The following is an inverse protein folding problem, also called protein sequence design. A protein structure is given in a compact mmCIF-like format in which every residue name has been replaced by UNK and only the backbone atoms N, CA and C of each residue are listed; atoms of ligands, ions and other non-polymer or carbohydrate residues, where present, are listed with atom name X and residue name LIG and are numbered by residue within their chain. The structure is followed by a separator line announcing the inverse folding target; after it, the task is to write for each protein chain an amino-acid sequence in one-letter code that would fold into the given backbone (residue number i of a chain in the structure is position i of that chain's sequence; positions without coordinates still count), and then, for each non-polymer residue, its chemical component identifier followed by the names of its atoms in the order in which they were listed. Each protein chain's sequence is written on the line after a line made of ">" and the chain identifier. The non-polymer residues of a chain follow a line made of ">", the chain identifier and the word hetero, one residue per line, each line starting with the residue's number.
data_IF_370868026903
#
_entry.id   IF_370868026903
#
_cell.length_a   1.000
_cell.length_b   1.000
_cell.length_c   1.000
_cell.angle_alpha   90.00
_cell.angle_beta   90.00
_cell.angle_gamma   90.00
#
_symmetry.space_group_name_H-M   'P 1'
#
loop_
_entity.id
_entity.type
_entity.pdbx_description
1 polymer ?
#
# COMPACT_ATOMS: atom_id res chain seq x y z
N UNK A 1 -9.66 -3.98 54.39
CA UNK A 1 -9.90 -2.63 53.62
C UNK A 1 -9.61 -2.38 52.40
N UNK A 2 -9.17 -3.17 51.38
CA UNK A 2 -8.62 -3.56 50.30
C UNK A 2 -8.54 -2.35 48.95
N UNK A 3 -8.13 -1.33 48.90
CA UNK A 3 -8.54 -0.39 47.66
C UNK A 3 -9.12 -0.67 46.20
N UNK A 4 -9.98 -0.37 45.77
CA UNK A 4 -10.64 -0.98 44.31
C UNK A 4 -9.49 -0.41 42.84
N UNK A 5 -8.66 0.47 43.23
CA UNK A 5 -8.13 1.03 42.05
C UNK A 5 -6.34 1.05 41.88
N UNK A 6 -6.26 -0.50 41.64
CA UNK A 6 -4.66 -1.36 41.49
C UNK A 6 -4.86 -2.19 40.48
N UNK A 7 -6.11 -2.49 40.07
CA UNK A 7 -7.06 -3.83 39.31
C UNK A 7 -6.31 -3.88 37.92
N UNK A 8 -6.69 -2.31 37.19
CA UNK A 8 -6.08 -2.75 35.62
C UNK A 8 -4.70 -2.29 35.45
N UNK A 9 -3.83 -1.65 36.53
CA UNK A 9 -2.62 -1.48 36.28
C UNK A 9 -1.37 -2.77 37.01
N UNK A 10 -1.79 -3.79 37.28
CA UNK A 10 -1.26 -4.85 37.74
C UNK A 10 -1.84 -6.20 36.44
N UNK A 11 -3.02 -6.06 36.26
CA UNK A 11 -3.24 -6.81 34.74
C UNK A 11 -2.03 -6.32 33.75
N UNK A 12 -1.79 -5.26 33.17
CA UNK A 12 -1.58 -4.90 32.21
C UNK A 12 -0.02 -5.20 32.60
N UNK A 13 0.45 -4.55 33.62
CA UNK A 13 1.98 -5.50 33.92
C UNK A 13 1.90 -6.68 33.75
N UNK A 14 1.45 -7.52 34.82
CA UNK A 14 1.68 -9.12 34.15
C UNK A 14 1.45 -9.86 33.41
N UNK A 15 0.70 -8.58 31.85
CA UNK A 15 1.05 -9.57 30.40
C UNK A 15 2.57 -8.74 30.28
N UNK A 16 3.33 -7.97 30.91
CA UNK A 16 4.73 -7.76 30.69
C UNK A 16 6.07 -9.22 30.42
N UNK A 17 5.84 -9.18 31.67
CA UNK A 17 7.01 -10.00 32.77
C UNK A 17 6.67 -11.60 31.92
N UNK A 18 5.74 -11.86 30.92
CA UNK A 18 5.88 -13.50 30.31
C UNK A 18 6.59 -13.48 28.91
N UNK A 19 8.14 -13.08 29.24
CA UNK A 19 9.23 -13.53 28.45
C UNK A 19 9.45 -15.06 27.73
N UNK A 20 8.61 -15.69 27.63
CA UNK A 20 8.40 -17.18 26.72
C UNK A 20 7.41 -17.07 25.09
N UNK A 21 7.71 -16.73 24.24
CA UNK A 21 6.53 -17.11 23.06
C UNK A 21 5.11 -16.92 23.16
N UNK A 22 4.44 -15.82 24.07
CA UNK A 22 3.24 -15.97 24.47
C UNK A 22 2.68 -14.91 23.53
N UNK A 23 2.49 -15.12 21.76
CA UNK A 23 1.98 -14.24 21.44
C UNK A 23 0.62 -13.17 21.57
N UNK A 24 1.25 -11.74 21.88
CA UNK A 24 0.11 -11.44 22.54
C UNK A 24 -0.95 -10.64 21.21
N UNK A 25 -2.02 -11.11 21.66
CA UNK A 25 -3.39 -10.72 20.81
C UNK A 25 -4.11 -9.72 21.16
N UNK A 26 -3.62 -8.18 20.42
CA UNK A 26 -4.79 -7.44 21.19
C UNK A 26 -6.37 -8.27 20.81
N UNK A 27 -7.19 -8.17 21.60
CA UNK A 27 -8.87 -8.25 21.64
C UNK A 27 -9.93 -7.35 21.57
N UNK A 28 -10.21 -6.69 20.48
CA UNK A 28 -11.34 -6.05 20.36
C UNK A 28 -12.86 -6.31 20.19
N UNK A 29 -13.58 -5.91 20.88
CA UNK A 29 -14.81 -5.63 20.92
C UNK A 29 -15.66 -4.69 20.89
N UNK A 30 -16.46 -4.23 19.73
CA UNK A 30 -16.80 -2.67 19.72
C UNK A 30 -18.02 -2.60 20.31
N UNK A 31 -18.48 -3.72 20.76
CA UNK A 31 -19.97 -3.23 21.79
C UNK A 31 -19.15 -4.23 23.09
N UNK A 32 -19.17 -3.91 24.58
CA UNK A 32 -18.73 -4.54 25.48
C UNK A 32 -20.72 -5.27 26.20
N UNK A 33 -21.46 -4.79 25.74
CA UNK A 33 -22.65 -5.40 26.65
C UNK A 33 -23.47 -6.28 25.52
N UNK A 34 -22.60 -6.22 24.34
CA UNK A 34 -23.19 -7.39 23.66
C UNK A 34 -22.60 -8.68 23.50
N UNK A 35 -21.00 -8.07 24.16
CA UNK A 35 -20.05 -9.30 24.34
C UNK A 35 -20.48 -10.20 25.59
N UNK A 36 -20.92 -9.74 26.66
CA UNK A 36 -21.26 -10.25 27.98
C UNK A 36 -22.74 -10.77 28.12
N UNK A 37 -23.35 -9.91 27.28
CA UNK A 37 -25.05 -11.16 26.77
C UNK A 37 -24.25 -12.66 25.73
N UNK A 38 -23.53 -12.17 24.75
CA UNK A 38 -22.83 -12.96 23.72
C UNK A 38 -22.53 -14.59 24.76
N UNK A 39 -21.24 -14.03 26.11
CA UNK A 39 -20.83 -15.18 27.18
C UNK A 39 -21.77 -15.60 27.85
N UNK A 40 -22.09 -14.92 28.88
CA UNK A 40 -23.30 -15.46 29.31
C UNK A 40 -24.60 -16.88 28.62
N UNK A 41 -24.99 -16.17 28.05
CA UNK A 41 -25.37 -17.09 27.01
C UNK A 41 -24.61 -18.66 26.76
N UNK A 42 -23.57 -18.48 26.34
CA UNK A 42 -22.69 -19.61 25.74
C UNK A 42 -22.20 -20.70 26.77
N UNK A 43 -21.73 -19.81 28.39
CA UNK A 43 -21.96 -20.31 29.67
C UNK A 43 -23.03 -20.96 30.03
N UNK A 44 -23.98 -20.41 30.22
CA UNK A 44 -25.28 -20.97 30.33
C UNK A 44 -25.64 -22.35 29.67
N UNK A 45 -25.44 -22.68 28.19
CA UNK A 45 -25.20 -23.33 27.41
C UNK A 45 -24.48 -24.61 27.76
N UNK A 46 -23.06 -24.33 28.62
CA UNK A 46 -22.33 -25.17 28.62
C UNK A 46 -22.41 -25.67 30.60
N UNK A 47 -22.79 -26.80 30.95
CA UNK A 47 -23.05 -27.13 32.66
C UNK A 47 -21.65 -27.69 33.29
N UNK A 48 -20.52 -27.39 32.71
CA UNK A 48 -19.14 -27.27 33.42
C UNK A 48 -18.52 -26.15 33.32
N UNK A 49 -17.32 -25.99 34.07
CA UNK A 49 -16.31 -25.07 33.56
C UNK A 49 -15.91 -24.95 33.05
N UNK A 50 -15.81 -23.95 31.79
CA UNK A 50 -14.98 -24.43 30.53
C UNK A 50 -13.85 -24.37 30.89
N UNK A 51 -12.33 -25.41 30.26
CA UNK A 51 -11.11 -24.93 30.25
C UNK A 51 -10.40 -23.69 29.52
N UNK A 52 -9.47 -23.46 29.60
CA UNK A 52 -8.56 -22.37 28.83
C UNK A 52 -8.94 -22.21 27.31
N UNK A 53 -8.60 -23.16 26.72
CA UNK A 53 -8.78 -22.94 25.11
C UNK A 53 -10.48 -22.81 24.84
N UNK A 54 -11.42 -23.43 25.37
CA UNK A 54 -12.70 -23.07 25.47
C UNK A 54 -12.75 -22.25 25.51
N UNK A 55 -12.39 -21.17 26.69
CA UNK A 55 -12.84 -19.77 27.26
C UNK A 55 -12.42 -19.17 25.97
N UNK A 56 -10.71 -19.42 25.66
CA UNK A 56 -10.63 -18.35 24.32
C UNK A 56 -11.74 -18.91 22.74
N UNK A 57 -12.06 -19.93 22.66
CA UNK A 57 -13.16 -20.08 21.55
C UNK A 57 -14.47 -19.31 21.71
N UNK A 58 -15.10 -19.11 23.29
CA UNK A 58 -15.92 -18.39 23.57
C UNK A 58 -15.91 -17.13 23.17
N UNK A 59 -14.89 -16.28 23.59
CA UNK A 59 -13.91 -15.14 23.04
C UNK A 59 -13.99 -14.75 21.95
N UNK A 60 -13.34 -15.73 21.03
CA UNK A 60 -13.53 -15.59 19.48
C UNK A 60 -14.96 -15.50 18.97
N UNK A 61 -15.75 -16.76 19.74
CA UNK A 61 -17.19 -16.51 18.84
C UNK A 61 -17.96 -15.27 19.06
N UNK A 62 -17.48 -14.29 20.37
CA UNK A 62 -18.49 -13.23 20.72
C UNK A 62 -18.21 -12.08 20.05
N UNK A 63 -16.74 -12.59 18.95
CA UNK A 63 -16.54 -11.13 18.36
C UNK A 63 -16.43 -11.81 16.65
N UNK A 64 -17.25 -13.02 16.75
CA UNK A 64 -17.87 -13.45 15.34
C UNK A 64 -17.01 -14.52 14.41
N UNK A 65 -15.80 -15.33 15.13
CA UNK A 65 -15.01 -15.95 14.75
C UNK A 65 -15.42 -17.31 15.01
N UNK A 66 -15.18 -18.43 14.30
CA UNK A 66 -15.70 -19.28 14.79
C UNK A 66 -15.11 -20.41 15.88
N UNK A 67 -13.80 -19.63 15.54
CA UNK A 67 -13.05 -20.53 17.01
C UNK A 67 -11.33 -19.77 16.88
N UNK A 68 -10.87 -20.12 18.45
CA UNK A 68 -9.44 -18.63 18.55
C UNK A 68 -8.28 -19.08 17.53
N UNK A 69 -8.03 -20.20 16.71
CA UNK A 69 -7.04 -20.28 15.71
C UNK A 69 -7.70 -19.45 14.27
N UNK A 70 -8.96 -19.51 14.10
CA UNK A 70 -9.02 -18.43 13.14
C UNK A 70 -8.84 -16.68 13.53
N UNK A 71 -9.60 -16.66 14.59
CA UNK A 71 -9.43 -15.13 15.13
C UNK A 71 -7.76 -14.77 15.33
N UNK A 72 -6.80 -15.53 15.53
CA UNK A 72 -5.66 -15.48 15.55
C UNK A 72 -4.75 -15.34 13.88
N UNK A 73 -5.15 -16.27 13.18
CA UNK A 73 -5.05 -16.62 11.62
C UNK A 73 -5.17 -15.04 11.46
N UNK A 74 -6.66 -14.62 11.48
CA UNK A 74 -6.71 -13.31 10.49
C UNK A 74 -5.93 -12.39 11.70
N UNK A 75 -6.01 -12.02 12.09
CA UNK A 75 -4.84 -11.28 13.16
C UNK A 75 -3.66 -10.55 12.41
N UNK A 76 -2.50 -12.51 12.67
CA UNK A 76 -1.37 -12.52 11.78
C UNK A 76 -1.85 -12.38 10.28
N UNK A 77 -2.65 -12.45 9.20
CA UNK A 77 -2.64 -11.92 8.71
C UNK A 77 -2.74 -10.56 8.17
N UNK A 78 -3.49 -9.49 9.04
CA UNK A 78 -3.96 -8.05 8.75
C UNK A 78 -2.57 -7.80 9.30
N UNK A 79 -1.44 -8.27 10.24
CA UNK A 79 -0.56 -7.87 10.68
C UNK A 79 0.96 -7.75 9.84
N UNK A 80 0.93 -8.70 8.88
CA UNK A 80 1.68 -9.27 7.41
C UNK A 80 1.33 -8.17 6.33
N UNK A 81 -0.03 -7.88 5.79
CA UNK A 81 -0.45 -6.93 5.09
C UNK A 81 0.19 -5.72 5.10
N UNK A 82 0.03 -5.29 6.62
CA UNK A 82 -0.09 -4.31 7.09
C UNK A 82 1.23 -3.76 7.19
N UNK A 83 2.57 -4.93 7.45
CA UNK A 83 3.72 -4.95 7.12
C UNK A 83 4.11 -4.36 5.63
N UNK A 84 3.77 -5.42 5.09
CA UNK A 84 3.95 -5.32 3.71
C UNK A 84 3.64 -3.80 2.78
N UNK A 85 2.29 -3.77 3.31
CA UNK A 85 1.83 -1.89 2.74
C UNK A 85 3.16 -0.45 3.68
N UNK A 86 3.03 -0.71 4.83
CA UNK A 86 4.32 0.15 5.67
C UNK A 86 5.72 -0.14 4.41
N UNK A 87 6.09 -1.10 4.22
CA UNK A 87 7.79 -1.19 3.32
C UNK A 87 7.47 -0.68 2.31
N UNK A 88 6.10 -0.94 1.46
CA UNK A 88 5.72 -0.13 0.11
C UNK A 88 5.33 0.86 0.08
N UNK A 89 5.26 1.55 1.07
CA UNK A 89 4.58 3.21 1.43
C UNK A 89 5.75 4.25 1.86
N UNK A 90 6.61 3.85 2.59
CA UNK A 90 7.94 5.05 2.52
C UNK A 90 8.60 5.66 1.53
N UNK A 91 7.75 6.79 0.69
CA UNK A 91 7.76 7.58 -0.24
C UNK A 91 9.27 8.30 0.60
N UNK A 92 10.48 8.64 0.09
CA UNK A 92 11.46 9.43 -0.04
C UNK A 92 11.01 11.16 -0.53
N UNK A 93 10.36 11.97 0.27
CA UNK A 93 9.75 13.19 -0.30
C UNK A 93 11.17 14.22 -0.70
N UNK A 94 12.41 14.03 -0.50
CA UNK A 94 13.66 14.60 -1.11
C UNK A 94 13.92 14.25 -2.35
N UNK A 95 13.41 13.37 -2.95
CA UNK A 95 13.71 12.93 -4.27
C UNK A 95 12.57 13.40 -5.05
N UNK A 96 10.90 13.56 -4.59
CA UNK A 96 9.94 13.84 -5.06
C UNK A 96 10.28 15.81 -5.34
N UNK A 97 11.07 16.12 -4.82
CA UNK A 97 11.19 18.01 -4.42
C UNK A 97 12.00 17.99 -5.57
N UNK A 98 13.61 17.21 -5.84
CA UNK A 98 14.53 17.00 -6.65
C UNK A 98 13.56 17.20 -8.18
N UNK A 99 12.42 15.83 -8.49
CA UNK A 99 12.19 15.52 -10.04
C UNK A 99 11.13 16.79 -9.89
N UNK A 100 10.42 17.40 -9.43
CA UNK A 100 9.70 18.32 -9.83
C UNK A 100 9.82 19.19 -10.17
N UNK A 101 10.91 19.69 -10.32
CA UNK A 101 11.87 20.69 -10.46
C UNK A 101 12.17 20.59 -12.50
N UNK A 102 12.25 19.01 -12.42
CA UNK A 102 11.94 18.75 -13.93
C UNK A 102 11.10 18.88 -15.07
N UNK A 103 10.02 19.25 -13.99
CA UNK A 103 8.21 20.12 -14.76
C UNK A 103 7.93 21.16 -14.92
N UNK A 104 7.40 21.89 -15.57
CA UNK A 104 6.17 23.11 -15.38
C UNK A 104 5.48 23.38 -14.37
N UNK A 105 4.65 24.71 -14.99
CA UNK A 105 3.62 24.76 -14.16
C UNK A 105 2.38 23.79 -14.69
N UNK A 106 2.61 23.67 -15.83
CA UNK A 106 1.04 22.71 -16.61
C UNK A 106 2.00 21.03 -16.40
N UNK A 107 2.72 20.80 -15.53
CA UNK A 107 3.05 19.41 -15.39
C UNK A 107 3.69 18.75 -16.95
N UNK A 108 4.18 19.94 -17.66
CA UNK A 108 5.35 19.61 -18.84
C UNK A 108 6.59 19.57 -18.58
N UNK A 109 6.98 18.32 -19.00
CA UNK A 109 8.49 17.67 -18.79
C UNK A 109 9.29 19.01 -19.67
N UNK A 110 10.21 20.13 -18.69
CA UNK A 110 11.09 21.26 -19.77
C UNK A 110 12.12 21.46 -19.19
N UNK A 111 12.91 20.09 -18.51
CA UNK A 111 13.85 20.14 -18.77
C UNK A 111 14.29 18.53 -18.47
N UNK A 112 15.24 17.91 -19.35
CA UNK A 112 15.61 16.47 -19.07
C UNK A 112 17.04 16.43 -18.77
N UNK A 113 16.99 15.59 -17.45
CA UNK A 113 18.06 15.62 -16.55
C UNK A 113 19.21 14.82 -16.92
N UNK A 114 20.56 14.85 -16.01
CA UNK A 114 21.77 14.42 -16.67
C UNK A 114 21.69 13.19 -16.02
N UNK A 115 21.39 13.08 -15.11
CA UNK A 115 21.45 11.92 -13.95
C UNK A 115 20.32 10.43 -14.41
N UNK A 116 20.92 9.55 -14.45
CA UNK A 116 20.09 8.62 -15.05
C UNK A 116 18.79 8.11 -14.07
N UNK A 117 18.79 8.15 -12.85
CA UNK A 117 17.85 7.80 -11.62
C UNK A 117 16.96 8.81 -12.18
N UNK A 118 17.30 10.14 -12.15
CA UNK A 118 16.09 11.45 -12.61
C UNK A 118 15.51 11.26 -13.50
N UNK A 119 16.49 10.65 -14.52
CA UNK A 119 15.82 10.36 -16.19
C UNK A 119 14.09 9.60 -16.09
N UNK A 120 14.99 8.53 -15.29
CA UNK A 120 13.88 7.28 -15.04
C UNK A 120 12.30 7.97 -14.66
N UNK A 121 12.77 8.40 -13.75
CA UNK A 121 11.53 9.12 -12.68
C UNK A 121 10.58 10.07 -13.63
N UNK A 122 11.27 10.84 -14.92
CA UNK A 122 10.72 11.84 -15.65
C UNK A 122 10.01 10.63 -16.25
N UNK A 123 10.45 9.78 -16.74
CA UNK A 123 10.04 8.52 -17.66
C UNK A 123 8.97 7.94 -16.71
N UNK A 124 8.99 7.64 -15.78
CA UNK A 124 7.79 7.22 -15.05
C UNK A 124 6.43 8.39 -14.74
N UNK A 125 6.86 9.82 -15.35
CA UNK A 125 5.53 10.59 -15.46
C UNK A 125 5.15 10.47 -16.86
N UNK A 126 5.70 9.92 -17.41
CA UNK A 126 5.06 10.32 -19.34
C UNK A 126 4.90 9.33 -19.45
N UNK A 127 5.04 7.61 -18.71
CA UNK A 127 4.70 6.65 -18.91
C UNK A 127 3.23 6.34 -17.98
N UNK A 128 2.64 6.94 -17.00
CA UNK A 128 2.03 6.80 -16.07
C UNK A 128 0.66 7.33 -16.78
N UNK A 129 1.07 8.44 -17.42
CA UNK A 129 0.33 9.23 -18.56
C UNK A 129 -0.26 8.77 -20.03
N UNK A 130 0.38 7.90 -20.19
CA UNK A 130 -0.28 7.38 -21.29
C UNK A 130 -1.07 6.15 -21.25
N UNK A 131 -1.92 5.66 -21.89
CA UNK A 131 -3.65 4.77 -21.97
C UNK A 131 -2.69 3.86 -21.67
N UNK A 132 -3.07 2.91 -20.14
CA UNK A 132 -3.06 1.38 -20.51
C UNK A 132 -3.78 0.89 -21.96
N UNK A 133 -3.40 -0.64 -21.75
CA UNK A 133 -3.79 -1.74 -22.45
C UNK A 133 -4.34 -1.05 -24.32
N UNK A 134 -3.76 0.05 -24.78
CA UNK A 134 -4.08 0.75 -26.00
C UNK A 134 -2.75 0.50 -27.04
N UNK A 135 -3.30 0.60 -28.48
CA UNK A 135 -1.87 0.09 -29.09
C UNK A 135 -1.96 1.68 -29.98
N UNK A 136 -0.82 2.22 -30.06
CA UNK A 136 -0.58 3.13 -30.82
C UNK A 136 0.12 3.17 -32.28
N UNK A 137 -0.11 3.61 -33.60
CA UNK A 137 1.32 4.10 -34.27
C UNK A 137 2.23 5.17 -33.79
N UNK A 138 3.51 4.94 -34.22
CA UNK A 138 4.42 6.51 -33.95
C UNK A 138 3.91 7.49 -34.00
N UNK A 139 3.19 8.07 -35.16
CA UNK A 139 2.62 9.59 -35.10
C UNK A 139 1.68 9.72 -33.58
N UNK A 140 0.93 8.68 -33.36
CA UNK A 140 -0.29 8.89 -32.20
C UNK A 140 0.74 8.81 -30.86
N UNK A 141 1.83 7.96 -30.80
CA UNK A 141 2.61 7.94 -29.73
C UNK A 141 3.86 9.16 -29.51
N UNK A 142 3.96 9.83 -30.75
CA UNK A 142 4.37 11.09 -30.85
C UNK A 142 3.54 11.86 -30.11
N UNK A 143 2.51 12.32 -30.81
CA UNK A 143 1.29 13.76 -30.26
C UNK A 143 1.32 13.15 -28.88
N UNK A 144 1.25 12.13 -28.00
CA UNK A 144 1.45 12.00 -26.89
C UNK A 144 2.12 12.36 -26.02
N UNK A 145 3.19 11.88 -26.54
CA UNK A 145 4.77 12.51 -26.05
C UNK A 145 4.87 14.30 -26.09
N UNK A 146 4.82 14.57 -27.15
CA UNK A 146 4.68 16.18 -27.28
C UNK A 146 3.71 16.46 -26.47
N UNK A 147 2.61 16.02 -26.59
CA UNK A 147 1.55 17.24 -25.08
C UNK A 147 2.15 17.17 -23.68
N UNK A 148 3.17 16.21 -23.64
CA UNK A 148 3.60 15.86 -22.08
C UNK A 148 5.08 16.69 -21.91
N UNK A 149 5.62 17.44 -23.16
CA UNK A 149 6.74 18.06 -22.78
C UNK A 149 7.03 19.23 -23.86
N UNK A 150 8.32 20.22 -22.94
CA UNK A 150 8.50 21.26 -23.74
C UNK A 150 9.76 21.53 -24.22
N UNK A 151 10.73 20.24 -24.20
CA UNK A 151 12.35 20.43 -24.73
C UNK A 151 12.08 19.98 -26.10
N UNK A 152 11.01 20.14 -27.00
CA UNK A 152 10.97 19.86 -28.40
C UNK A 152 11.87 18.72 -28.91
N UNK A 153 11.92 17.39 -28.44
CA UNK A 153 12.67 16.18 -28.05
C UNK A 153 12.04 15.03 -27.84
N UNK A 154 10.86 14.74 -28.36
CA UNK A 154 9.82 13.84 -28.24
C UNK A 154 10.56 12.58 -28.57
N UNK A 155 11.14 12.44 -30.15
CA UNK A 155 11.99 11.56 -30.08
C UNK A 155 12.98 10.61 -29.35
N UNK A 156 13.97 11.56 -28.93
CA UNK A 156 14.60 11.53 -27.29
C UNK A 156 14.07 10.57 -26.60
N UNK A 157 12.41 11.15 -25.71
CA UNK A 157 11.90 10.61 -24.97
C UNK A 157 11.20 8.97 -25.49
N UNK A 158 10.92 8.95 -26.65
CA UNK A 158 10.14 7.53 -27.49
C UNK A 158 11.38 6.57 -27.30
N UNK A 159 12.53 6.67 -27.54
CA UNK A 159 13.73 6.23 -27.59
C UNK A 159 14.06 5.69 -26.49
N UNK A 160 13.89 6.66 -25.45
CA UNK A 160 14.09 6.15 -23.94
C UNK A 160 13.41 5.33 -23.17
N UNK A 161 12.18 5.48 -23.74
CA UNK A 161 10.73 4.77 -22.85
C UNK A 161 10.61 2.86 -23.66
N UNK A 162 11.51 2.98 -25.07
CA UNK A 162 11.44 1.76 -25.77
C UNK A 162 12.73 0.93 -25.46
N UNK A 163 13.79 1.47 -24.79
CA UNK A 163 15.00 1.33 -24.37
C UNK A 163 14.87 1.00 -23.60
N UNK A 164 14.54 1.75 -22.38
CA UNK A 164 13.99 1.08 -21.44
C UNK A 164 12.93 0.10 -20.96
N UNK A 165 12.30 -0.75 -21.67
CA UNK A 165 11.41 -1.30 -21.73
C UNK A 165 9.91 -1.01 -20.85
N UNK A 166 9.82 0.28 -21.11
CA UNK A 166 8.66 0.89 -20.61
C UNK A 166 7.78 0.47 -21.81
N UNK A 167 8.06 1.15 -23.05
CA UNK A 167 6.82 0.68 -24.48
C UNK A 167 7.51 -0.74 -24.89
N UNK A 168 7.15 -1.12 -25.58
CA UNK A 168 7.36 -2.27 -26.80
C UNK A 168 7.07 -1.68 -28.12
N UNK A 169 7.74 -1.90 -29.36
CA UNK A 169 7.51 -1.40 -30.44
C UNK A 169 7.36 -3.10 -31.60
N UNK A 170 6.63 -2.93 -32.40
CA UNK A 170 6.91 -4.35 -33.84
C UNK A 170 8.18 -3.67 -34.30
N UNK A 171 8.91 -5.08 -34.70
CA UNK A 171 10.20 -4.95 -35.74
C UNK A 171 9.78 -3.57 -36.51
N UNK A 172 8.70 -3.72 -37.13
CA UNK A 172 8.58 -2.91 -38.60
C UNK A 172 7.88 -1.25 -37.96
N UNK A 173 8.55 -0.94 -36.90
CA UNK A 173 8.07 0.01 -35.75
C UNK A 173 6.63 0.98 -36.24
N UNK A 174 5.74 0.22 -36.39
CA UNK A 174 4.32 0.32 -37.08
C UNK A 174 3.48 0.72 -35.50
N UNK A 175 3.73 -0.57 -34.98
CA UNK A 175 2.97 -0.28 -33.24
C UNK A 175 4.05 -0.06 -32.59
N UNK A 176 3.37 0.66 -31.24
CA UNK A 176 3.70 0.61 -29.85
C UNK A 176 2.82 0.54 -28.48
N UNK A 177 3.34 -0.16 -27.83
CA UNK A 177 2.50 -1.18 -26.47
C UNK A 177 2.95 -0.42 -25.12
N UNK A 178 2.20 0.40 -24.25
CA UNK A 178 2.94 0.56 -22.88
C UNK A 178 2.73 -0.96 -22.12
N UNK A 179 4.29 -1.05 -21.58
CA UNK A 179 4.07 -2.34 -20.74
C UNK A 179 4.17 -2.39 -19.45
N UNK A 180 3.15 -2.92 -18.64
CA UNK A 180 2.37 -2.47 -17.10
C UNK A 180 3.85 -2.92 -16.53
N UNK A 181 4.16 -2.01 -15.75
CA UNK A 181 5.68 -2.20 -14.48
C UNK A 181 4.95 -1.27 -13.20
N UNK A 182 5.60 -2.08 -12.08
CA UNK A 182 5.33 -1.48 -11.02
C UNK A 182 6.18 -0.25 -10.57
N UNK A 183 5.37 1.13 -10.64
CA UNK A 183 6.41 2.29 -10.25
C UNK A 183 7.18 2.65 -9.29
N UNK A 184 7.76 3.66 -8.94
CA UNK A 184 7.99 3.61 -7.52
C UNK A 184 7.47 4.46 -6.26
N UNK A 185 7.39 4.33 -5.31
CA UNK A 185 6.54 4.27 -4.71
C UNK A 185 6.31 6.10 -4.35
N UNK A 186 7.71 7.12 -4.78
CA UNK A 186 7.85 8.00 -4.95
C UNK A 186 7.06 8.95 -6.32
N UNK A 187 6.39 7.73 -7.06
CA UNK A 187 5.61 8.46 -8.50
C UNK A 187 4.39 8.82 -7.79
N UNK A 188 3.88 8.49 -7.12
CA UNK A 188 2.45 8.65 -6.55
C UNK A 188 2.39 10.33 -5.93
N UNK A 189 3.09 10.55 -5.15
CA UNK A 189 3.48 11.88 -4.38
C UNK A 189 3.62 12.74 -5.48
N UNK A 190 5.03 12.48 -6.51
CA UNK A 190 5.12 13.32 -7.74
C UNK A 190 4.09 14.23 -8.81
N UNK A 191 3.10 12.99 -8.93
CA UNK A 191 2.10 13.01 -9.97
C UNK A 191 0.92 13.56 -8.78
N UNK A 192 0.77 13.70 -7.71
CA UNK A 192 -0.06 14.12 -6.88
C UNK A 192 0.26 16.21 -7.06
N UNK A 193 1.61 16.23 -6.96
CA UNK A 193 2.12 17.57 -6.72
C UNK A 193 2.43 18.45 -8.61
N UNK A 194 2.05 17.46 -9.40
CA UNK A 194 2.08 17.92 -11.17
C UNK A 194 0.62 17.80 -11.63
N UNK A 195 -0.21 19.14 -12.19
CA UNK A 195 -1.29 18.68 -12.76
C UNK A 195 -1.52 17.40 -13.81
N UNK A 196 -2.36 17.40 -14.35
CA UNK A 196 -2.28 16.50 -15.95
C UNK A 196 -1.84 17.77 -16.64
N UNK A 197 -1.32 17.77 -17.75
CA UNK A 197 -1.03 18.24 -18.67
C UNK A 197 -2.68 18.26 -19.67
N UNK A 198 -2.79 19.74 -19.92
CA UNK A 198 -4.07 20.01 -21.00
C UNK A 198 -4.00 19.07 -22.48
#
# INVERSE_FOLDING_TARGET
>A
MATPDNLPREVLARNEDCTVSRQRLPYHAPDISALAKSLARQLDESPERPGHVELLNLLARAVGFRNYQALRASHQAQTRLAREAELEAVVDFRRVEQWRRYFDDAGCLQRWPKKHSHREACLWVLWSRLPARQRWSEKELNERLRAQECLGDHLLLRRALVDGGWLTRTPDGGEYRRVERRPPAELGALLSCLPACA
#
